data_IF_515906322973
#
_entry.id   IF_515906322973
#
_cell.length_a   1.000
_cell.length_b   1.000
_cell.length_c   1.000
_cell.angle_alpha   90.00
_cell.angle_beta   90.00
_cell.angle_gamma   90.00
#
_symmetry.space_group_name_H-M   'P 1'
#
loop_
_entity.id
_entity.type
_entity.pdbx_description
1 polymer ?
#
# COMPACT_ATOMS: atom_id res chain seq x y z
N UNK A 1 0.22 13.61 31.83
CA UNK A 1 1.99 13.29 32.23
C UNK A 1 1.81 14.75 32.01
N UNK A 2 2.09 15.48 30.73
CA UNK A 2 2.54 16.82 30.85
C UNK A 2 2.33 17.95 31.81
N UNK A 3 1.01 18.11 32.04
CA UNK A 3 1.26 19.10 33.13
C UNK A 3 1.33 18.44 34.11
N UNK A 4 1.43 17.29 34.86
CA UNK A 4 1.87 16.72 36.07
C UNK A 4 3.42 16.85 36.24
N UNK A 5 4.16 16.88 35.30
CA UNK A 5 5.76 16.82 35.28
C UNK A 5 5.80 18.32 35.44
N UNK A 6 5.02 19.56 34.91
CA UNK A 6 4.96 20.65 34.93
C UNK A 6 5.21 21.37 36.13
N UNK A 7 4.46 20.46 36.89
CA UNK A 7 3.41 20.81 38.68
C UNK A 7 4.88 20.52 39.26
N UNK A 8 5.82 19.58 38.88
CA UNK A 8 6.39 18.82 39.27
C UNK A 8 7.99 19.76 39.26
N UNK A 9 7.73 20.67 38.11
CA UNK A 9 8.78 21.69 37.85
C UNK A 9 9.86 21.26 36.56
N UNK A 10 9.62 20.19 36.06
CA UNK A 10 10.09 19.91 34.95
C UNK A 10 9.67 20.83 33.98
N UNK A 11 10.84 21.32 32.66
CA UNK A 11 10.89 21.87 31.17
C UNK A 11 10.05 20.69 30.32
N UNK A 12 8.71 21.03 30.35
CA UNK A 12 8.19 19.89 29.63
C UNK A 12 7.33 20.82 28.19
N UNK A 13 7.65 19.86 26.79
CA UNK A 13 6.83 20.65 25.97
C UNK A 13 6.21 19.54 25.21
N UNK A 14 4.60 19.77 24.56
CA UNK A 14 3.79 19.09 24.42
C UNK A 14 3.40 19.69 23.17
N UNK A 15 4.02 19.25 22.03
CA UNK A 15 3.37 19.75 20.73
C UNK A 15 2.55 19.22 19.64
N UNK A 16 1.22 19.69 19.04
CA UNK A 16 -0.14 19.15 18.64
C UNK A 16 0.54 18.67 16.92
N UNK A 17 -0.33 18.17 16.33
CA UNK A 17 -0.09 18.11 15.25
C UNK A 17 -1.45 17.20 14.76
N UNK A 18 -1.66 17.25 13.23
CA UNK A 18 -3.04 16.52 12.77
C UNK A 18 -2.02 16.04 11.70
N UNK A 19 -2.47 14.60 11.11
CA UNK A 19 -2.04 14.03 9.92
C UNK A 19 -3.33 14.42 9.28
N UNK A 20 -3.19 13.89 7.86
CA UNK A 20 -3.93 14.54 6.61
C UNK A 20 -4.76 13.35 6.20
N UNK A 21 -4.49 12.01 6.80
CA UNK A 21 -5.65 10.88 6.92
C UNK A 21 -6.13 10.80 5.63
N UNK A 22 -5.43 10.54 4.38
CA UNK A 22 -6.16 10.56 3.24
C UNK A 22 -7.20 9.92 2.73
N UNK A 23 -7.43 8.56 2.94
CA UNK A 23 -8.78 7.60 3.23
C UNK A 23 -9.89 8.22 3.59
N UNK A 24 -9.97 8.87 4.88
CA UNK A 24 -10.97 8.76 5.67
C UNK A 24 -11.28 10.28 5.14
N UNK A 25 -10.57 11.46 4.59
CA UNK A 25 -10.71 12.29 4.12
C UNK A 25 -11.77 12.34 3.05
N UNK A 26 -11.00 11.62 1.98
CA UNK A 26 -11.36 11.44 0.57
C UNK A 26 -12.74 10.75 0.93
N UNK A 27 -13.39 9.60 1.65
CA UNK A 27 -14.38 9.37 1.86
C UNK A 27 -15.39 9.79 1.92
N UNK A 28 -15.09 11.06 3.14
CA UNK A 28 -15.91 12.10 3.34
C UNK A 28 -16.55 13.00 2.74
N UNK A 29 -15.15 13.69 1.66
CA UNK A 29 -15.48 14.26 0.49
C UNK A 29 -16.53 14.26 -0.71
N UNK A 30 -16.21 11.96 -0.75
CA UNK A 30 -16.91 11.99 -1.62
C UNK A 30 -18.38 11.63 -1.20
N UNK A 31 -18.53 11.21 0.08
CA UNK A 31 -19.75 10.88 0.87
C UNK A 31 -20.60 12.42 0.65
N UNK A 32 -19.92 13.65 1.04
CA UNK A 32 -20.70 14.93 0.66
C UNK A 32 -21.43 15.59 -0.84
N UNK A 33 -20.06 15.03 -1.50
CA UNK A 33 -20.43 15.15 -2.95
C UNK A 33 -21.71 14.22 -3.95
N UNK A 34 -21.86 13.05 -3.42
CA UNK A 34 -22.73 11.99 -3.39
C UNK A 34 -24.08 12.86 -3.00
N UNK A 35 -24.37 13.30 -1.99
CA UNK A 35 -25.52 14.14 -1.26
C UNK A 35 -25.80 15.43 -1.60
N UNK A 36 -24.80 16.29 -1.72
CA UNK A 36 -25.28 17.52 -1.99
C UNK A 36 -25.04 17.87 -3.70
N UNK A 37 -24.38 16.97 -4.44
CA UNK A 37 -24.22 17.13 -5.85
C UNK A 37 -24.58 16.09 -6.85
N UNK A 38 -24.78 14.96 -6.44
CA UNK A 38 -25.23 13.90 -6.80
C UNK A 38 -24.03 13.49 -7.63
N UNK A 39 -22.69 13.90 -7.60
CA UNK A 39 -21.64 13.54 -8.29
C UNK A 39 -20.95 12.46 -7.71
N UNK A 40 -20.33 11.53 -8.21
CA UNK A 40 -19.26 10.50 -8.31
C UNK A 40 -18.10 10.66 -8.20
N UNK A 41 -16.94 10.52 -7.70
CA UNK A 41 -15.46 10.30 -8.11
C UNK A 41 -15.02 10.66 -9.97
N UNK A 42 -16.30 9.81 -10.38
CA UNK A 42 -15.70 9.71 -12.16
C UNK A 42 -16.05 10.30 -12.80
N UNK A 43 -17.35 11.56 -12.41
CA UNK A 43 -18.21 12.47 -13.31
C UNK A 43 -16.77 13.42 -12.84
N UNK A 44 -16.02 14.04 -12.25
CA UNK A 44 -14.71 14.94 -11.99
C UNK A 44 -13.61 14.72 -12.49
N UNK A 45 -13.00 16.02 -12.49
CA UNK A 45 -11.49 15.37 -12.53
C UNK A 45 -10.33 15.77 -11.64
N UNK A 46 -9.42 15.45 -11.45
CA UNK A 46 -8.62 15.20 -10.39
C UNK A 46 -8.64 16.45 -9.70
N UNK A 47 -8.28 17.83 -10.28
CA UNK A 47 -7.91 19.52 -10.04
C UNK A 47 -9.62 19.47 -9.07
N UNK A 48 -10.40 18.91 -9.45
CA UNK A 48 -11.94 19.60 -8.93
C UNK A 48 -12.34 18.37 -7.71
N UNK A 49 -11.52 17.63 -7.85
CA UNK A 49 -11.73 16.49 -6.64
C UNK A 49 -10.89 16.86 -5.30
N UNK A 50 -9.53 17.41 -5.42
CA UNK A 50 -8.53 18.08 -5.15
C UNK A 50 -8.59 19.74 -4.14
N UNK A 51 -9.71 20.04 -5.08
CA UNK A 51 -10.43 21.19 -4.34
C UNK A 51 -11.40 21.70 -3.48
N UNK A 52 -12.18 20.10 -3.50
CA UNK A 52 -13.26 19.74 -2.69
C UNK A 52 -12.95 19.22 -1.72
N UNK A 53 -11.58 18.47 -1.96
CA UNK A 53 -10.87 17.83 -0.53
C UNK A 53 -9.98 19.03 0.40
N UNK A 54 -9.31 20.02 -0.58
CA UNK A 54 -8.64 20.99 0.54
C UNK A 54 -10.00 22.08 0.96
N UNK A 55 -10.56 22.51 0.57
CA UNK A 55 -12.15 22.83 1.20
C UNK A 55 -12.55 22.24 2.08
N UNK A 56 -12.87 20.83 2.43
CA UNK A 56 -13.43 20.11 3.82
C UNK A 56 -11.75 20.56 4.88
N UNK A 57 -10.97 20.30 4.38
CA UNK A 57 -9.71 20.26 5.30
C UNK A 57 -9.81 21.60 5.93
N UNK A 58 -9.64 22.55 5.53
CA UNK A 58 -10.05 24.16 5.60
C UNK A 58 -11.50 24.14 6.87
N UNK A 59 -12.33 23.57 6.28
CA UNK A 59 -13.44 23.51 6.76
C UNK A 59 -13.44 22.48 8.44
N UNK A 60 -12.88 21.37 8.47
CA UNK A 60 -13.04 20.51 9.10
C UNK A 60 -11.68 19.85 10.03
N UNK A 61 -10.78 20.68 9.51
CA UNK A 61 -9.27 20.44 9.94
C UNK A 61 -9.10 21.08 11.23
N UNK A 62 -9.54 22.37 11.63
CA UNK A 62 -9.36 22.97 12.70
C UNK A 62 -10.23 21.95 13.77
N UNK A 63 -11.08 21.19 13.64
CA UNK A 63 -12.03 20.98 14.22
C UNK A 63 -11.68 19.98 15.79
N UNK A 64 -10.98 19.28 15.66
CA UNK A 64 -10.01 18.31 16.48
C UNK A 64 -9.34 19.15 17.38
N UNK A 65 -8.59 20.17 17.25
CA UNK A 65 -7.75 21.17 18.05
C UNK A 65 -8.20 21.97 18.91
N UNK A 66 -9.89 22.67 18.43
CA UNK A 66 -11.00 23.19 19.14
C UNK A 66 -11.42 22.50 20.11
N UNK A 67 -12.08 21.23 20.01
CA UNK A 67 -12.01 20.49 20.85
C UNK A 67 -11.34 19.80 22.21
N UNK A 68 -9.88 19.61 21.54
CA UNK A 68 -8.72 19.70 22.45
C UNK A 68 -8.73 20.76 23.28
N UNK A 69 -8.34 21.75 22.99
CA UNK A 69 -8.53 22.81 23.68
C UNK A 69 -9.87 23.19 24.66
N UNK A 70 -10.88 22.63 24.21
CA UNK A 70 -12.02 22.87 25.24
C UNK A 70 -12.18 21.46 26.13
N UNK A 71 -11.46 20.97 25.46
CA UNK A 71 -10.75 19.65 27.19
C UNK A 71 -9.90 20.06 28.01
N UNK A 72 -9.06 21.45 27.29
CA UNK A 72 -8.21 21.79 28.31
C UNK A 72 -6.47 20.74 28.23
N UNK A 73 -6.16 20.80 27.31
CA UNK A 73 -5.02 20.28 26.74
C UNK A 73 -4.11 21.79 26.80
N UNK A 74 -3.03 21.20 27.05
CA UNK A 74 -1.98 22.47 26.96
C UNK A 74 -0.93 22.28 26.19
N UNK A 75 -1.23 21.90 25.04
CA UNK A 75 -0.51 21.73 24.08
C UNK A 75 0.44 23.32 23.42
N UNK A 76 1.53 23.30 22.64
CA UNK A 76 2.22 24.23 22.45
C UNK A 76 1.07 24.58 21.39
N UNK A 77 0.15 25.39 21.20
CA UNK A 77 -0.74 25.73 19.90
C UNK A 77 -0.16 26.42 18.76
N UNK A 78 1.10 27.19 19.22
CA UNK A 78 1.74 28.18 18.13
C UNK A 78 2.58 27.06 16.85
N UNK A 79 2.93 25.84 17.66
CA UNK A 79 4.09 24.59 17.32
C UNK A 79 3.01 23.70 16.51
N UNK A 80 1.65 24.40 16.52
CA UNK A 80 0.96 23.19 15.77
C UNK A 80 1.31 23.09 14.01
N UNK A 81 1.14 21.61 13.95
CA UNK A 81 1.61 21.73 12.28
C UNK A 81 1.00 20.25 11.50
N UNK A 82 0.69 20.54 10.35
CA UNK A 82 -0.28 19.54 10.03
C UNK A 82 0.40 19.40 8.71
N UNK A 83 0.78 17.21 8.84
CA UNK A 83 1.47 16.93 7.77
C UNK A 83 1.52 17.45 6.37
N UNK A 84 1.14 17.93 5.71
CA UNK A 84 0.86 18.82 4.48
C UNK A 84 1.25 20.00 4.46
N UNK A 85 1.86 20.51 5.79
CA UNK A 85 2.81 21.89 5.41
C UNK A 85 3.61 22.14 4.69
N UNK A 86 3.87 23.12 4.11
CA UNK A 86 5.17 23.50 3.56
C UNK A 86 6.25 23.08 4.04
N UNK A 87 6.57 23.45 5.04
CA UNK A 87 7.86 22.94 5.89
C UNK A 87 7.84 21.66 6.12
N UNK A 88 6.97 20.85 6.69
CA UNK A 88 7.14 19.31 6.36
C UNK A 88 7.26 18.56 5.11
N UNK A 89 6.28 19.34 3.99
CA UNK A 89 6.48 18.54 2.91
C UNK A 89 7.88 18.77 2.21
N UNK A 90 8.60 20.32 2.28
CA UNK A 90 10.14 19.89 2.40
C UNK A 90 10.85 19.28 2.74
N UNK A 91 10.58 19.17 3.99
CA UNK A 91 11.65 18.18 5.30
C UNK A 91 11.03 16.31 4.35
N UNK A 92 10.24 15.84 3.86
CA UNK A 92 9.73 14.94 3.11
C UNK A 92 10.29 14.48 2.10
N UNK A 93 10.73 15.99 1.13
CA UNK A 93 11.06 15.81 -0.14
C UNK A 93 13.21 15.79 0.33
N UNK A 94 13.14 16.47 0.92
CA UNK A 94 14.59 16.80 1.31
C UNK A 94 15.11 15.34 1.91
N UNK A 95 14.59 14.70 2.40
CA UNK A 95 14.58 13.21 3.06
C UNK A 95 14.75 12.26 2.23
N UNK A 96 13.89 12.42 1.20
CA UNK A 96 13.37 11.30 0.10
C UNK A 96 15.22 11.27 -0.56
N UNK A 97 15.39 12.21 -1.04
CA UNK A 97 16.80 12.81 -1.97
C UNK A 97 17.58 12.39 -1.24
N UNK A 98 18.08 12.94 0.28
CA UNK A 98 18.96 11.93 0.76
C UNK A 98 19.29 10.47 0.89
N UNK A 99 18.36 9.81 0.68
CA UNK A 99 17.44 8.46 0.78
C UNK A 99 18.29 7.71 -0.35
N UNK A 100 17.61 8.10 -1.70
CA UNK A 100 17.95 8.74 -3.05
C UNK A 100 19.96 8.15 -2.97
N UNK A 101 20.03 9.17 -2.61
CA UNK A 101 21.87 9.98 -2.98
C UNK A 101 22.49 8.59 -2.39
N UNK A 102 21.94 7.80 -1.20
CA UNK A 102 22.70 7.40 -0.78
C UNK A 102 22.50 5.59 -0.93
N UNK A 103 21.69 5.20 -2.05
CA UNK A 103 21.31 4.48 -2.88
C UNK A 103 20.51 3.24 -1.88
N UNK A 104 19.90 3.73 -1.24
CA UNK A 104 18.53 3.04 0.14
C UNK A 104 17.54 3.00 -0.56
N UNK A 105 17.03 4.08 -1.51
CA UNK A 105 15.72 3.97 -2.53
C UNK A 105 15.98 3.83 -4.08
N UNK A 106 15.59 2.76 -4.55
CA UNK A 106 15.30 2.42 -5.79
C UNK A 106 14.12 2.23 -6.77
N UNK A 107 13.94 2.31 -7.78
CA UNK A 107 12.47 1.52 -8.86
C UNK A 107 13.16 0.36 -8.51
N UNK A 108 11.66 -0.51 -8.42
CA UNK A 108 11.57 -1.58 -8.82
C UNK A 108 10.19 -2.57 -8.86
N UNK A 109 9.96 -3.60 -8.92
CA UNK A 109 8.57 -4.13 -9.24
C UNK A 109 9.07 -5.51 -8.00
N UNK A 110 7.42 -5.42 -7.34
CA UNK A 110 7.30 -5.94 -6.40
C UNK A 110 6.04 -6.90 -6.30
N UNK A 111 5.43 -7.55 -5.91
CA UNK A 111 4.36 -8.82 -6.00
C UNK A 111 3.58 -7.81 -4.55
N UNK A 112 2.44 -7.42 -4.75
CA UNK A 112 1.39 -6.39 -3.95
C UNK A 112 0.05 -7.02 -3.80
N UNK A 113 -0.26 -6.94 -2.52
CA UNK A 113 -1.91 -7.14 -2.83
C UNK A 113 -2.96 -5.83 -3.12
N UNK A 114 -3.57 -6.41 -4.24
CA UNK A 114 -4.43 -5.45 -4.70
C UNK A 114 -6.18 -5.98 -5.00
N UNK A 115 -6.99 -4.97 -4.30
CA UNK A 115 -8.28 -4.73 -4.85
C UNK A 115 -8.70 -4.60 -6.20
N UNK A 116 -9.52 -5.62 -6.72
CA UNK A 116 -10.00 -5.39 -7.99
C UNK A 116 -11.18 -4.44 -7.94
N UNK A 117 -12.20 -4.37 -6.71
CA UNK A 117 -13.12 -3.69 -6.57
C UNK A 117 -12.97 -1.97 -6.18
N UNK A 118 -11.60 -1.96 -5.59
CA UNK A 118 -11.46 -0.63 -5.19
C UNK A 118 -10.75 0.06 -6.37
N UNK A 119 -9.83 -0.53 -7.22
CA UNK A 119 -8.86 -0.13 -8.35
C UNK A 119 -7.45 -0.05 -7.69
N UNK A 120 -6.98 -0.22 -6.56
CA UNK A 120 -6.13 -0.15 -5.77
C UNK A 120 -5.08 -0.88 -4.61
N UNK A 121 -3.90 -0.64 -4.45
CA UNK A 121 -2.80 -1.48 -3.93
C UNK A 121 -3.63 -1.61 -1.43
N UNK A 122 -3.65 -2.76 -1.76
CA UNK A 122 -4.24 -2.82 -0.05
C UNK A 122 -2.75 -3.22 0.42
N UNK A 123 -2.60 -3.06 1.90
CA UNK A 123 -1.94 -3.04 2.72
C UNK A 123 -1.85 -4.65 3.50
N UNK A 124 -0.81 -5.04 4.17
CA UNK A 124 -0.94 -6.47 4.17
C UNK A 124 -1.56 -6.44 5.48
N UNK A 125 -2.03 -5.80 6.07
CA UNK A 125 -2.64 -5.85 7.45
C UNK A 125 -4.50 -5.46 7.45
N UNK A 126 -4.51 -5.10 5.99
CA UNK A 126 -6.01 -5.03 5.19
C UNK A 126 -6.51 -6.42 4.64
N UNK A 127 -5.56 -7.56 4.62
CA UNK A 127 -6.20 -8.71 3.76
C UNK A 127 -6.74 -9.68 5.24
N UNK A 128 -7.75 -10.35 4.60
CA UNK A 128 -8.53 -11.16 5.53
C UNK A 128 -8.14 -13.02 4.86
N UNK A 129 -7.98 -13.92 5.00
CA UNK A 129 -7.34 -15.00 5.42
C UNK A 129 -8.75 -15.57 5.46
N UNK A 130 -9.06 -16.61 4.17
CA UNK A 130 -10.14 -16.98 4.33
C UNK A 130 -9.91 -18.71 3.84
N UNK A 131 -9.91 -19.83 4.87
CA UNK A 131 -9.72 -21.24 4.10
C UNK A 131 -10.76 -21.52 3.22
N UNK A 132 -10.51 -21.88 2.18
CA UNK A 132 -11.30 -22.08 0.51
C UNK A 132 -10.82 -24.07 0.49
N UNK A 133 -12.06 -25.27 0.07
CA UNK A 133 -11.34 -25.94 -0.06
C UNK A 133 -11.15 -25.96 -1.81
N UNK A 134 -9.71 -26.14 -1.85
CA UNK A 134 -9.26 -25.86 -3.16
C UNK A 134 -8.50 -27.65 -3.63
N UNK A 135 -8.33 -27.94 -4.84
CA UNK A 135 -7.12 -28.77 -5.36
C UNK A 135 -6.00 -28.47 -5.49
N UNK A 136 -5.06 -29.70 -5.44
CA UNK A 136 -3.36 -29.51 -6.08
C UNK A 136 -3.37 -29.89 -6.94
N UNK A 137 -3.27 -29.23 -8.46
CA UNK A 137 -3.24 -29.37 -9.36
C UNK A 137 -2.02 -30.33 -10.11
N UNK A 138 -1.76 -30.95 -10.63
CA UNK A 138 -0.43 -31.57 -10.80
C UNK A 138 -0.19 -31.13 -12.66
N UNK A 139 0.68 -30.77 -13.24
CA UNK A 139 1.20 -30.32 -14.78
C UNK A 139 1.83 -30.81 -15.50
N UNK A 140 1.56 -31.75 -16.73
CA UNK A 140 2.90 -32.47 -16.88
C UNK A 140 3.57 -31.35 -17.88
N UNK A 141 5.17 -31.19 -17.88
CA UNK A 141 5.40 -30.10 -19.02
C UNK A 141 6.23 -31.14 -19.74
N UNK A 142 6.10 -31.44 -20.92
CA UNK A 142 6.95 -32.44 -21.90
C UNK A 142 8.06 -31.78 -22.12
N UNK A 143 9.44 -32.92 -22.02
CA UNK A 143 10.82 -32.24 -22.38
C UNK A 143 10.93 -32.15 -23.35
N UNK A 144 10.84 -31.20 -24.27
CA UNK A 144 11.42 -30.94 -25.97
C UNK A 144 12.50 -32.37 -26.07
N UNK A 145 12.71 -33.03 -27.05
CA UNK A 145 13.29 -34.31 -28.00
C UNK A 145 13.53 -35.40 -26.83
N UNK A 146 12.38 -35.70 -26.10
CA UNK A 146 12.79 -36.70 -25.07
C UNK A 146 10.92 -37.08 -25.33
N UNK A 147 10.42 -38.58 -25.26
CA UNK A 147 9.40 -39.10 -25.59
C UNK A 147 8.71 -39.38 -24.53
N UNK A 148 9.11 -39.52 -23.67
CA UNK A 148 8.23 -39.37 -22.40
C UNK A 148 8.87 -39.50 -20.83
N UNK A 149 9.42 -38.22 -20.86
CA UNK A 149 9.95 -37.66 -19.93
C UNK A 149 9.27 -36.27 -19.79
N UNK A 150 9.21 -35.76 -18.32
CA UNK A 150 8.26 -34.89 -18.30
C UNK A 150 8.88 -34.22 -16.80
N UNK A 151 8.59 -32.75 -16.51
CA UNK A 151 8.63 -32.19 -15.50
C UNK A 151 6.85 -31.87 -14.82
N UNK A 152 7.02 -32.35 -13.74
CA UNK A 152 5.57 -32.05 -13.00
C UNK A 152 5.71 -30.73 -12.28
N UNK A 153 4.89 -30.00 -12.11
CA UNK A 153 4.68 -28.80 -11.21
C UNK A 153 3.11 -29.21 -10.72
N UNK A 154 2.70 -29.02 -9.10
CA UNK A 154 2.36 -28.77 -8.83
C UNK A 154 1.36 -27.09 -8.41
N UNK A 155 0.56 -26.34 -8.48
CA UNK A 155 -0.04 -25.23 -8.56
C UNK A 155 -1.74 -25.78 -7.84
N UNK A 156 -1.59 -24.11 -6.74
CA UNK A 156 -3.09 -24.41 -6.28
C UNK A 156 -4.21 -23.67 -7.51
N UNK A 157 -3.65 -23.25 -8.51
CA UNK A 157 -3.93 -22.21 -9.54
C UNK A 157 -3.33 -22.39 -10.91
N UNK A 158 -4.41 -23.25 -11.37
CA UNK A 158 -4.07 -23.77 -12.74
C UNK A 158 -3.84 -23.07 -13.77
N UNK A 159 -4.65 -21.52 -13.89
CA UNK A 159 -5.15 -20.61 -14.67
C UNK A 159 -4.07 -20.04 -14.66
N UNK A 160 -2.74 -19.86 -14.02
CA UNK A 160 -1.11 -19.50 -14.20
C UNK A 160 -0.08 -19.85 -15.57
N UNK A 161 -1.09 -21.53 -15.84
CA UNK A 161 0.36 -22.16 -16.77
C UNK A 161 -0.35 -21.25 -17.88
N UNK A 162 -1.39 -20.58 -18.44
CA UNK A 162 -1.16 -19.30 -19.51
C UNK A 162 0.47 -18.64 -19.60
N UNK A 163 0.90 -18.22 -18.65
CA UNK A 163 1.74 -17.05 -18.13
C UNK A 163 3.08 -17.85 -18.00
N UNK A 164 3.30 -19.01 -18.18
CA UNK A 164 4.36 -19.74 -17.53
C UNK A 164 5.77 -19.38 -18.84
N UNK A 165 6.91 -18.85 -18.04
CA UNK A 165 7.87 -18.95 -19.46
C UNK A 165 8.89 -20.09 -18.61
N UNK A 166 9.06 -20.60 -17.66
CA UNK A 166 9.96 -21.32 -17.17
C UNK A 166 10.14 -21.87 -16.31
N UNK A 167 10.16 -23.32 -15.95
CA UNK A 167 10.26 -24.05 -14.27
C UNK A 167 11.63 -23.59 -13.59
N UNK A 168 11.57 -23.41 -12.38
CA UNK A 168 12.87 -23.22 -11.58
C UNK A 168 12.85 -23.77 -10.69
N UNK A 169 14.14 -24.76 -10.54
CA UNK A 169 15.01 -25.84 -9.86
C UNK A 169 15.64 -25.47 -9.36
N UNK A 170 15.78 -26.00 -8.16
CA UNK A 170 17.41 -25.48 -7.05
C UNK A 170 18.86 -26.47 -8.01
N UNK A 171 19.22 -25.85 -7.93
CA UNK A 171 20.92 -25.88 -8.51
C UNK A 171 21.43 -27.53 -8.39
N UNK A 172 21.52 -27.42 -7.04
CA UNK A 172 21.53 -28.53 -5.99
C UNK A 172 21.34 -30.06 -6.13
N UNK A 173 19.81 -29.56 -6.56
CA UNK A 173 18.96 -30.79 -6.43
C UNK A 173 19.16 -31.88 -7.65
N UNK A 174 19.67 -32.94 -6.93
CA UNK A 174 20.31 -33.90 -7.78
C UNK A 174 19.22 -34.89 -8.84
N UNK A 175 17.94 -34.52 -8.66
CA UNK A 175 16.82 -35.29 -9.32
C UNK A 175 16.83 -34.09 -10.48
N UNK A 176 17.42 -33.01 -10.70
CA UNK A 176 17.17 -32.12 -11.88
C UNK A 176 17.96 -31.64 -12.34
N UNK A 177 19.23 -31.96 -12.27
CA UNK A 177 20.59 -31.46 -12.36
C UNK A 177 20.79 -31.75 -14.22
N UNK A 178 19.91 -32.49 -14.49
CA UNK A 178 20.49 -32.87 -15.78
C UNK A 178 19.35 -32.41 -16.67
N UNK A 179 18.39 -31.62 -16.53
CA UNK A 179 16.90 -30.84 -16.65
C UNK A 179 17.26 -29.38 -17.23
N UNK A 180 18.37 -28.78 -16.05
CA UNK A 180 18.50 -27.45 -15.98
C UNK A 180 19.56 -27.40 -17.73
N UNK A 181 18.83 -26.03 -18.02
CA UNK A 181 18.66 -25.18 -19.94
C UNK A 181 17.97 -26.11 -20.68
N UNK A 182 17.36 -27.42 -20.36
CA UNK A 182 16.39 -27.79 -21.30
C UNK A 182 15.56 -27.20 -21.48
N UNK A 183 14.34 -26.99 -23.02
CA UNK A 183 13.49 -26.46 -23.46
C UNK A 183 12.34 -27.51 -22.89
N UNK A 184 11.20 -26.59 -22.14
CA UNK A 184 10.14 -27.64 -22.07
C UNK A 184 8.77 -27.31 -22.75
N UNK A 185 7.68 -28.03 -23.50
CA UNK A 185 6.64 -27.51 -24.44
C UNK A 185 5.37 -27.34 -23.37
N UNK A 186 5.04 -26.06 -24.15
CA UNK A 186 3.34 -25.80 -23.47
C UNK A 186 2.72 -26.33 -24.11
N UNK A 187 2.54 -27.16 -25.32
CA UNK A 187 1.66 -27.61 -26.35
C UNK A 187 1.34 -28.96 -26.12
N UNK A 188 2.31 -29.59 -25.11
CA UNK A 188 2.19 -30.99 -24.55
C UNK A 188 1.92 -31.23 -22.89
N UNK A 189 0.74 -30.57 -22.80
CA UNK A 189 0.77 -30.59 -21.09
C UNK A 189 -0.43 -31.42 -21.17
#
# INVERSE_FOLDING_TARGET
LIRFKRMQGYNTLWLPGSDHAAIATEVKVVEKMKKDEGLTKADITREQFLERAWDWTKEYGGTIQNQQRKLGCSCDWERNRFTMDKGLSEAVVEQFIKLYEKGLIYKGKKMINWCPSCHTTISDAEVEYQDEPSHLWHIKYKIVGEEDRYVIVATTRPETMLGDTAVAVHPDDERYKDLIGKKLSLIHI
#
